data_IF_207493994889
#
_entry.id   IF_207493994889
#
_cell.length_a   1.000
_cell.length_b   1.000
_cell.length_c   1.000
_cell.angle_alpha   90.00
_cell.angle_beta   90.00
_cell.angle_gamma   90.00
#
_symmetry.space_group_name_H-M   'P 1'
#
loop_
_entity.id
_entity.type
_entity.pdbx_description
1 polymer ?
#
# COMPACT_ATOMS: atom_id res chain seq x y z
N UNK A 1 -2.32 -5.44 -11.39
CA UNK A 1 -2.66 -5.19 -12.46
C UNK A 1 -4.04 -6.02 -13.18
N UNK A 2 -4.57 -5.81 -14.20
CA UNK A 2 -5.58 -6.66 -14.77
C UNK A 2 -4.74 -6.91 -16.17
N UNK A 3 -5.68 -7.82 -16.98
CA UNK A 3 -5.15 -8.70 -18.30
C UNK A 3 -6.36 -7.71 -18.95
N UNK A 4 -5.95 -7.59 -20.18
CA UNK A 4 -6.68 -6.89 -21.13
C UNK A 4 -6.21 -7.58 -22.66
N UNK A 5 -7.57 -8.34 -23.03
CA UNK A 5 -6.84 -8.36 -24.68
C UNK A 5 -7.24 -7.15 -25.74
N UNK A 6 -6.62 -6.85 -26.26
CA UNK A 6 -6.46 -5.91 -27.52
C UNK A 6 -6.07 -6.15 -28.75
N UNK A 7 -6.98 -5.84 -29.56
CA UNK A 7 -6.46 -6.24 -30.75
C UNK A 7 -5.84 -5.05 -31.93
N UNK A 8 -4.39 -5.70 -31.96
CA UNK A 8 -3.90 -4.99 -32.74
C UNK A 8 -3.77 -5.22 -34.10
N UNK A 9 -4.14 -5.05 -34.98
CA UNK A 9 -4.20 -5.28 -36.49
C UNK A 9 -4.85 -6.56 -36.29
N UNK A 10 -4.29 -7.62 -37.23
CA UNK A 10 -4.82 -8.69 -37.15
C UNK A 10 -4.74 -10.27 -35.81
N UNK A 11 -4.23 -9.62 -35.12
CA UNK A 11 -3.41 -10.14 -33.92
C UNK A 11 -3.95 -9.78 -32.59
N UNK A 12 -5.03 -10.79 -32.02
CA UNK A 12 -5.33 -10.35 -30.07
C UNK A 12 -4.25 -10.44 -29.59
N UNK A 13 -3.44 -9.30 -28.48
CA UNK A 13 -2.39 -9.29 -27.65
C UNK A 13 -3.23 -9.32 -26.28
N UNK A 14 -2.62 -9.85 -24.83
CA UNK A 14 -3.29 -9.82 -23.82
C UNK A 14 -1.87 -9.16 -23.51
N UNK A 15 -2.24 -7.69 -22.74
CA UNK A 15 -1.50 -6.67 -22.37
C UNK A 15 -2.19 -6.67 -20.88
N UNK A 16 -1.23 -6.42 -19.99
CA UNK A 16 -1.43 -5.56 -18.32
C UNK A 16 -1.55 -4.49 -18.19
N UNK A 17 -2.22 -4.08 -17.65
CA UNK A 17 -2.47 -2.54 -17.59
C UNK A 17 -2.49 -1.96 -15.90
N UNK A 18 -2.41 -1.28 -15.36
CA UNK A 18 -2.22 -0.86 -14.41
C UNK A 18 -3.48 -0.53 -13.87
N UNK A 19 -4.60 -0.76 -13.16
CA UNK A 19 -5.89 -0.63 -13.12
C UNK A 19 -5.93 0.52 -11.82
N UNK A 20 -6.42 1.63 -12.00
CA UNK A 20 -6.44 2.23 -10.98
C UNK A 20 -7.23 2.02 -9.40
N UNK A 21 -8.18 1.07 -10.07
CA UNK A 21 -9.40 -0.02 -8.70
C UNK A 21 -8.08 -0.49 -7.63
N UNK A 22 -6.89 -0.92 -8.26
CA UNK A 22 -6.13 -1.94 -7.38
C UNK A 22 -4.73 -0.78 -7.31
N UNK A 23 -4.77 -0.05 -6.57
CA UNK A 23 -3.54 1.17 -6.08
C UNK A 23 -2.44 -0.02 -5.90
N UNK A 24 -1.20 0.15 -6.07
CA UNK A 24 -0.07 -0.24 -5.15
C UNK A 24 0.53 0.85 -4.16
N UNK A 25 0.27 0.27 -2.73
CA UNK A 25 0.55 1.20 -1.70
C UNK A 25 2.06 0.84 -1.31
N UNK A 26 2.73 2.26 -0.79
CA UNK A 26 4.23 1.70 -1.01
C UNK A 26 4.52 2.87 0.05
N UNK A 27 3.63 3.57 1.31
CA UNK A 27 3.83 4.62 2.53
C UNK A 27 3.41 3.53 3.47
N UNK A 28 4.28 3.37 3.96
CA UNK A 28 3.89 2.16 5.65
C UNK A 28 4.18 2.94 6.45
N UNK A 29 3.93 2.72 7.24
CA UNK A 29 4.81 3.15 9.02
C UNK A 29 5.38 2.28 8.79
N UNK A 30 7.01 2.44 9.31
CA UNK A 30 8.11 1.76 9.64
C UNK A 30 8.14 1.75 10.73
N UNK A 31 7.71 2.75 11.64
CA UNK A 31 7.62 2.50 12.76
C UNK A 31 7.24 1.42 13.94
N UNK A 32 6.05 0.66 13.12
CA UNK A 32 4.92 0.05 13.55
C UNK A 32 5.06 -1.29 13.49
N UNK A 33 4.97 -2.48 14.26
CA UNK A 33 5.51 -4.08 14.06
C UNK A 33 4.89 -4.45 13.16
N UNK A 34 3.71 -3.87 12.47
CA UNK A 34 2.95 -4.58 11.39
C UNK A 34 3.62 -4.14 10.17
N UNK A 35 3.90 -3.14 10.05
CA UNK A 35 4.00 -2.88 8.54
C UNK A 35 5.64 -2.26 8.50
N UNK A 36 6.44 -2.40 9.50
CA UNK A 36 8.21 -2.56 9.33
C UNK A 36 8.66 -3.62 8.83
N UNK A 37 9.68 -3.06 7.69
CA UNK A 37 10.00 -4.20 6.74
C UNK A 37 9.07 -4.52 5.29
N UNK A 38 8.04 -3.62 5.46
CA UNK A 38 7.36 -3.80 3.80
C UNK A 38 7.26 -2.67 3.00
N UNK A 39 7.47 -2.89 1.91
CA UNK A 39 7.69 -1.53 0.80
C UNK A 39 6.92 -1.80 -0.29
N UNK A 40 5.91 -2.59 -0.66
CA UNK A 40 4.55 -2.41 -1.50
C UNK A 40 4.07 -3.54 -1.28
N UNK A 41 2.29 -3.10 -1.10
CA UNK A 41 1.25 -4.39 -0.78
C UNK A 41 -0.04 -3.59 -1.99
N UNK A 42 -0.60 -4.42 -2.29
CA UNK A 42 -1.27 -4.03 -3.46
C UNK A 42 -2.91 -4.17 -2.89
N UNK A 43 -3.73 -3.33 -2.93
CA UNK A 43 -5.02 -3.28 -2.23
C UNK A 43 -6.16 -3.80 -3.16
N UNK A 44 -7.21 -4.13 -3.53
CA UNK A 44 -8.17 -4.28 -3.91
C UNK A 44 -9.62 -3.39 -4.11
N UNK A 45 -9.51 -2.63 -4.57
CA UNK A 45 -10.68 -1.36 -4.61
C UNK A 45 -10.91 -0.97 -3.09
N UNK A 46 -9.55 -0.47 -2.07
CA UNK A 46 -9.92 0.11 -0.69
C UNK A 46 -11.11 1.49 -0.85
N UNK A 47 -11.18 1.32 0.61
CA UNK A 47 -12.12 2.81 0.65
C UNK A 47 -11.12 3.18 2.16
N UNK A 48 -11.24 5.04 1.82
CA UNK A 48 -10.01 5.54 3.15
C UNK A 48 -10.71 5.49 4.45
N UNK A 49 -10.40 4.98 5.26
CA UNK A 49 -10.49 5.90 6.52
C UNK A 49 -10.04 6.97 7.13
N UNK A 50 -11.28 7.73 7.52
CA UNK A 50 -11.47 8.76 8.07
C UNK A 50 -10.71 8.80 9.70
N UNK A 51 -10.30 9.27 10.23
CA UNK A 51 -9.14 9.65 11.32
C UNK A 51 -9.19 10.88 11.96
N UNK A 52 -9.94 12.08 11.45
CA UNK A 52 -9.92 13.53 11.61
C UNK A 52 -10.66 13.20 12.84
N UNK A 53 -12.19 12.19 13.20
CA UNK A 53 -13.11 12.17 14.26
C UNK A 53 -12.27 11.33 15.52
N UNK A 54 -11.83 11.70 16.21
CA UNK A 54 -10.80 11.44 17.68
C UNK A 54 -12.01 9.99 17.87
N UNK A 55 -12.01 8.95 18.03
CA UNK A 55 -12.83 7.80 18.52
C UNK A 55 -12.61 7.87 19.77
N UNK A 56 -13.95 7.54 20.48
CA UNK A 56 -14.80 7.98 21.66
C UNK A 56 -13.89 7.20 22.51
N UNK A 57 -13.33 7.94 23.38
CA UNK A 57 -12.86 7.05 24.62
C UNK A 57 -10.97 7.53 24.69
N UNK A 58 -10.46 6.74 24.83
CA UNK A 58 -9.13 6.61 25.07
C UNK A 58 -8.26 6.05 24.22
N UNK A 59 -8.67 6.21 23.09
CA UNK A 59 -8.21 5.43 22.09
C UNK A 59 -6.81 6.19 21.16
N UNK A 60 -5.69 5.60 21.30
CA UNK A 60 -4.60 6.12 20.03
C UNK A 60 -4.88 5.37 18.92
N UNK A 61 -4.39 6.22 17.58
CA UNK A 61 -4.77 5.75 16.45
C UNK A 61 -3.52 6.09 15.67
N UNK A 62 -2.95 5.09 14.89
CA UNK A 62 -1.93 5.22 14.50
C UNK A 62 -2.06 4.44 12.64
N UNK A 63 -1.75 5.28 12.15
CA UNK A 63 -1.66 4.71 10.49
C UNK A 63 -0.84 3.55 10.29
N UNK A 64 -1.60 3.19 9.69
CA UNK A 64 -0.56 1.99 9.29
C UNK A 64 0.03 1.87 7.77
N UNK A 65 -1.22 2.37 6.79
CA UNK A 65 -1.00 2.30 5.23
C UNK A 65 -1.55 3.78 4.97
N UNK A 66 -0.54 4.45 3.95
CA UNK A 66 -1.21 5.19 3.01
C UNK A 66 -0.87 5.29 1.80
N UNK A 67 -1.97 6.48 0.73
CA UNK A 67 -1.87 6.47 -0.19
C UNK A 67 -1.03 7.93 -0.16
N UNK A 68 -0.42 8.42 -1.44
CA UNK A 68 0.60 9.36 -1.87
C UNK A 68 -0.61 10.58 -1.87
N UNK A 69 0.09 11.70 -2.02
CA UNK A 69 -0.60 12.97 -2.24
C UNK A 69 -1.40 12.83 -3.60
N UNK A 70 -1.18 12.19 -4.68
CA UNK A 70 -1.62 12.11 -5.66
C UNK A 70 -2.76 11.18 -5.59
N UNK A 71 -3.65 11.45 -4.45
CA UNK A 71 -5.45 10.45 -5.15
C UNK A 71 -6.28 11.21 -5.45
N UNK A 72 -6.85 10.05 -6.04
CA UNK A 72 -8.72 10.27 -6.19
C UNK A 72 -9.82 9.63 -5.50
N UNK A 73 -10.26 9.74 -5.05
CA UNK A 73 -11.69 8.83 -4.28
C UNK A 73 -12.82 9.18 -5.18
N UNK A 74 -13.29 8.16 -5.52
CA UNK A 74 -14.57 8.54 -6.24
C UNK A 74 -15.91 7.71 -5.11
N UNK A 75 -16.83 8.16 -5.37
CA UNK A 75 -17.92 8.72 -4.74
C UNK A 75 -18.91 8.32 -5.63
N UNK A 76 -20.49 7.28 -5.11
CA UNK A 76 -21.61 7.65 -6.35
C UNK A 76 -21.56 6.30 -7.18
N UNK A 77 -21.54 6.96 -8.37
CA UNK A 77 -21.40 6.05 -9.88
C UNK A 77 -19.84 6.26 -10.25
N UNK A 78 -19.07 5.50 -9.86
CA UNK A 78 -18.04 5.57 -10.24
C UNK A 78 -17.45 4.32 -11.40
N UNK A 79 -16.68 4.92 -12.78
CA UNK A 79 -15.88 4.14 -13.60
C UNK A 79 -14.66 3.17 -13.48
N UNK A 80 -15.61 2.11 -13.76
CA UNK A 80 -14.61 0.80 -13.51
C UNK A 80 -13.89 0.34 -15.30
N UNK A 81 -13.87 1.15 -16.22
CA UNK A 81 -13.26 0.93 -17.14
C UNK A 81 -12.15 1.16 -17.24
N UNK A 82 -11.25 -0.01 -17.37
CA UNK A 82 -9.21 0.08 -17.23
C UNK A 82 -9.00 0.48 -18.10
N UNK A 83 -9.75 1.05 -19.39
CA UNK A 83 -8.92 1.66 -20.65
C UNK A 83 -9.27 3.18 -20.05
N UNK A 84 -9.78 3.92 -19.54
CA UNK A 84 -10.19 5.00 -18.26
C UNK A 84 -8.48 5.82 -18.14
N UNK A 85 -8.32 6.36 -19.01
CA UNK A 85 -6.78 7.46 -18.82
C UNK A 85 -7.02 8.38 -18.02
N UNK A 86 -6.82 8.50 -16.85
CA UNK A 86 -7.10 9.92 -16.29
C UNK A 86 -5.46 10.86 -15.98
N UNK A 87 -5.81 12.01 -16.18
CA UNK A 87 -4.67 12.49 -16.08
C UNK A 87 -4.37 12.90 -14.38
N UNK A 88 -2.71 13.49 -14.61
CA UNK A 88 -2.38 13.52 -13.40
C UNK A 88 -3.28 14.63 -12.08
N UNK A 89 -3.06 16.11 -13.08
CA UNK A 89 -4.26 16.98 -12.86
C UNK A 89 -5.76 16.33 -12.07
N UNK A 90 -5.78 15.72 -12.41
CA UNK A 90 -7.33 15.16 -11.37
C UNK A 90 -6.82 14.38 -10.32
N UNK A 91 -6.20 14.22 -9.40
CA UNK A 91 -5.55 13.14 -8.49
C UNK A 91 -4.81 14.34 -7.35
N UNK A 92 -6.08 15.23 -7.02
CA UNK A 92 -6.44 15.66 -5.89
C UNK A 92 -7.11 15.71 -4.30
N UNK A 93 -6.67 14.22 -3.98
CA UNK A 93 -7.44 14.04 -2.84
C UNK A 93 -6.58 13.79 -1.95
N UNK A 94 -5.27 13.86 -2.09
CA UNK A 94 -4.58 14.30 -1.05
C UNK A 94 -4.07 13.14 -0.57
N UNK A 95 -3.37 12.73 0.59
CA UNK A 95 -3.03 11.58 1.14
C UNK A 95 -4.22 11.06 2.26
N UNK A 96 -4.65 9.68 1.99
CA UNK A 96 -5.63 8.75 2.70
C UNK A 96 -5.34 7.62 3.39
N UNK A 97 -5.57 6.92 4.30
CA UNK A 97 -5.37 6.17 5.46
C UNK A 97 -6.22 5.12 4.63
N UNK A 98 -5.42 3.68 4.70
CA UNK A 98 -6.29 2.56 4.56
C UNK A 98 -5.83 1.69 5.21
N UNK A 99 -5.68 2.18 5.90
CA UNK A 99 -5.05 1.04 7.21
C UNK A 99 -5.06 2.00 8.39
N UNK A 100 -5.34 1.76 10.11
CA UNK A 100 -4.89 1.79 11.07
C UNK A 100 -4.53 0.88 12.55
N UNK A 101 -4.24 1.12 12.66
CA UNK A 101 -4.32 0.64 14.36
C UNK A 101 -4.68 1.52 15.50
N UNK A 102 -5.38 0.71 16.36
CA UNK A 102 -5.72 1.59 17.39
C UNK A 102 -5.79 0.87 18.74
N UNK A 103 -5.39 1.57 19.91
CA UNK A 103 -4.99 0.77 21.10
C UNK A 103 -5.70 1.84 22.12
N UNK A 104 -5.87 1.49 23.26
CA UNK A 104 -6.60 1.75 24.12
C UNK A 104 -8.14 0.96 25.28
N UNK A 105 -8.87 2.16 25.58
CA UNK A 105 -9.99 1.92 26.27
C UNK A 105 -11.29 2.28 25.05
N UNK A 106 -12.18 1.49 25.14
CA UNK A 106 -12.97 1.51 24.08
C UNK A 106 -14.34 1.75 25.15
N UNK A 107 -15.04 2.76 24.39
CA UNK A 107 -16.66 3.07 25.08
C UNK A 107 -17.28 1.39 24.98
N UNK A 108 -18.14 0.88 26.02
CA UNK A 108 -19.48 -0.15 25.92
C UNK A 108 -20.51 0.46 24.91
N UNK A 109 -20.68 -0.17 24.30
CA UNK A 109 -22.28 0.34 23.85
C UNK A 109 -23.20 -0.32 24.36
N UNK A 110 -23.12 -0.57 25.85
CA UNK A 110 -23.88 -0.70 27.23
C UNK A 110 -23.97 0.23 28.38
N UNK A 111 -23.21 1.33 27.80
CA UNK A 111 -22.28 2.28 28.95
C UNK A 111 -24.01 2.85 28.89
N UNK A 112 -24.55 3.36 30.09
CA UNK A 112 -25.91 4.14 30.20
C UNK A 112 -27.19 2.97 29.55
N UNK A 113 -27.01 2.19 29.80
CA UNK A 113 -28.31 1.47 29.04
C UNK A 113 -28.52 0.77 30.52
N UNK A 114 -30.13 0.40 30.77
CA UNK A 114 -30.43 -0.40 31.43
C UNK A 114 -30.51 -1.72 31.21
N UNK A 115 -30.37 -2.58 32.31
CA UNK A 115 -30.73 -3.86 31.80
C UNK A 115 -31.95 -4.38 31.48
N UNK A 116 -32.18 -5.36 29.95
CA UNK A 116 -33.53 -5.42 29.96
C UNK A 116 -34.11 -5.90 31.00
N UNK A 117 -35.10 -5.40 31.44
CA UNK A 117 -36.59 -6.58 32.23
C UNK A 117 -36.96 -7.68 32.08
N UNK A 118 -36.95 -8.70 32.42
CA UNK A 118 -37.45 -9.87 31.78
C UNK A 118 -39.01 -9.39 31.84
N UNK A 119 -39.73 -10.34 30.56
CA UNK A 119 -40.92 -10.50 30.51
C UNK A 119 -42.02 -10.63 31.18
N UNK A 120 -40.89 -11.91 32.20
CA UNK A 120 -41.61 -12.84 33.27
C UNK A 120 -41.17 -12.13 35.01
N UNK A 121 -42.87 -11.87 35.44
CA UNK A 121 -42.41 -11.08 36.68
C UNK A 121 -41.77 -12.09 37.76
N UNK A 122 -41.56 -13.07 37.51
CA UNK A 122 -40.94 -14.43 38.32
C UNK A 122 -39.14 -14.23 38.31
N UNK A 123 -38.81 -13.92 37.29
CA UNK A 123 -37.52 -14.10 36.89
C UNK A 123 -36.71 -13.18 37.65
N UNK A 124 -35.39 -13.95 38.26
CA UNK A 124 -34.76 -13.02 38.80
C UNK A 124 -33.81 -12.82 38.15
N UNK A 125 -33.53 -11.01 38.05
CA UNK A 125 -32.77 -10.23 37.63
C UNK A 125 -31.08 -10.54 38.29
N UNK A 126 -30.55 -10.89 37.52
CA UNK A 126 -29.23 -11.12 37.62
C UNK A 126 -29.07 -9.55 38.49
N UNK A 127 -27.61 -9.55 39.29
CA UNK A 127 -27.13 -8.03 39.17
C UNK A 127 -25.84 -8.19 38.18
N UNK A 128 -26.42 -7.65 37.06
CA UNK A 128 -25.10 -7.41 36.35
C UNK A 128 -24.23 -6.16 36.28
N UNK A 129 -22.65 -6.53 36.34
CA UNK A 129 -21.78 -5.25 36.43
C UNK A 129 -21.85 -4.66 35.04
N UNK A 130 -22.73 -3.98 34.62
CA UNK A 130 -22.14 -3.38 33.42
C UNK A 130 -21.12 -2.53 33.19
N UNK A 131 -19.94 -3.47 32.27
CA UNK A 131 -18.95 -2.71 31.70
C UNK A 131 -19.25 -1.81 30.66
N UNK A 132 -18.96 -0.35 31.06
CA UNK A 132 -18.74 0.78 30.42
C UNK A 132 -18.07 1.06 29.74
N UNK A 133 -16.98 0.50 29.41
CA UNK A 133 -15.16 0.52 28.88
C UNK A 133 -14.81 -1.04 29.01
N UNK A 134 -13.99 -0.89 27.84
CA UNK A 134 -13.16 -2.20 27.61
C UNK A 134 -11.64 -2.33 28.71
N UNK A 135 -11.06 -3.36 28.71
CA UNK A 135 -9.93 -3.22 29.00
C UNK A 135 -9.20 -2.78 27.89
N UNK A 136 -7.53 -2.46 28.02
CA UNK A 136 -6.64 -2.43 26.98
C UNK A 136 -7.17 -2.96 26.18
N UNK A 137 -6.94 -2.38 24.90
CA UNK A 137 -7.67 -3.53 23.71
C UNK A 137 -6.77 -2.99 22.74
N UNK A 138 -6.49 -3.78 21.64
CA UNK A 138 -5.70 -3.72 20.16
C UNK A 138 -6.56 -3.90 19.31
N UNK A 139 -6.78 -3.44 17.91
CA UNK A 139 -7.76 -3.54 16.91
C UNK A 139 -7.01 -2.80 15.95
N UNK A 140 -6.87 -3.68 14.81
CA UNK A 140 -6.36 -3.14 13.35
C UNK A 140 -8.15 -2.81 12.46
N UNK A 141 -7.98 -2.06 11.80
CA UNK A 141 -9.08 -1.77 10.69
C UNK A 141 -8.05 -1.82 9.40
N UNK A 142 -9.00 -1.82 8.35
CA UNK A 142 -8.26 -2.17 6.74
C UNK A 142 -9.43 -1.83 6.24
N UNK A 143 -9.51 -0.65 4.98
CA UNK A 143 -10.49 -0.17 4.29
C UNK A 143 -10.51 -1.39 3.13
N UNK A 144 -10.44 -2.32 2.82
CA UNK A 144 -10.20 -3.46 1.71
C UNK A 144 -10.63 -5.36 2.84
N UNK A 145 -11.91 -5.42 2.27
CA UNK A 145 -12.55 -6.77 2.28
C UNK A 145 -11.87 -7.64 1.50
N UNK A 146 -10.99 -7.22 0.06
CA UNK A 146 -11.11 -8.17 -0.75
C UNK A 146 -9.02 -8.69 -0.51
N UNK A 147 -8.76 -8.19 0.36
CA UNK A 147 -7.29 -8.16 0.77
C UNK A 147 -6.95 -9.74 0.97
N UNK A 148 -7.66 -10.17 1.70
CA UNK A 148 -7.27 -11.63 2.26
C UNK A 148 -8.05 -12.69 1.11
N UNK A 149 -8.87 -12.59 0.16
CA UNK A 149 -9.41 -13.35 -0.72
C UNK A 149 -8.54 -14.15 -1.42
N UNK A 150 -8.41 -15.52 -1.64
CA UNK A 150 -7.18 -16.37 -2.05
C UNK A 150 -6.97 -16.09 -3.58
N UNK A 151 -7.48 -15.57 -4.25
CA UNK A 151 -7.34 -15.33 -5.93
C UNK A 151 -6.02 -13.53 -5.57
N UNK A 152 -6.30 -13.42 -4.75
CA UNK A 152 -5.73 -11.87 -4.15
C UNK A 152 -4.55 -12.21 -2.98
N UNK A 153 -4.53 -13.18 -2.60
CA UNK A 153 -3.41 -13.79 -1.90
C UNK A 153 -2.73 -14.82 -2.58
N UNK A 154 -1.37 -14.18 -3.06
CA UNK A 154 -0.15 -15.03 -3.78
C UNK A 154 0.35 -15.50 -2.67
N UNK A 155 0.97 -17.04 -2.52
CA UNK A 155 1.80 -17.34 -1.75
C UNK A 155 3.23 -16.44 -1.34
N UNK A 156 3.28 -16.03 -0.39
CA UNK A 156 4.27 -15.30 0.27
C UNK A 156 4.08 -13.68 -0.36
N UNK A 157 2.87 -13.27 -1.13
CA UNK A 157 2.50 -11.94 -1.19
C UNK A 157 2.65 -11.01 -0.03
N UNK A 158 2.61 -9.91 -0.15
CA UNK A 158 2.59 -8.50 0.46
C UNK A 158 1.75 -8.60 1.34
N UNK A 159 0.21 -8.91 0.80
CA UNK A 159 -1.00 -8.59 1.68
C UNK A 159 -0.94 -10.04 2.71
N UNK A 160 -0.16 -10.94 2.92
CA UNK A 160 -0.59 -11.55 3.61
C UNK A 160 0.39 -11.92 4.41
N UNK A 161 1.62 -11.22 4.40
CA UNK A 161 3.31 -10.74 5.25
C UNK A 161 2.27 -9.66 6.14
N UNK A 162 1.16 -8.83 5.89
CA UNK A 162 0.27 -7.51 6.32
C UNK A 162 -0.24 -8.05 7.63
N UNK A 163 -1.36 -9.39 7.11
CA UNK A 163 -1.92 -10.55 7.47
C UNK A 163 -1.88 -10.72 8.85
N UNK A 164 -0.04 -11.65 8.38
CA UNK A 164 0.15 -12.52 9.35
C UNK A 164 0.63 -11.67 10.10
N UNK A 165 1.15 -10.33 9.85
CA UNK A 165 1.73 -9.42 10.87
C UNK A 165 0.84 -8.97 11.64
N UNK A 166 -0.36 -9.22 11.28
CA UNK A 166 -1.66 -7.90 12.05
C UNK A 166 -1.61 -9.28 13.16
N UNK A 167 -1.61 -10.49 12.85
CA UNK A 167 -2.48 -11.67 13.82
C UNK A 167 -1.22 -11.73 14.67
N UNK A 168 -0.09 -11.41 14.87
CA UNK A 168 0.81 -11.74 15.72
C UNK A 168 1.37 -10.81 16.26
N UNK A 169 0.59 -9.26 16.46
CA UNK A 169 0.87 -7.69 16.97
C UNK A 169 -0.44 -8.36 17.69
N UNK A 170 -1.64 -8.77 17.38
CA UNK A 170 -3.38 -8.61 17.81
C UNK A 170 -3.16 -9.72 19.05
N UNK A 171 -2.22 -10.92 19.03
CA UNK A 171 -1.53 -12.38 19.95
C UNK A 171 -0.64 -11.48 20.71
N UNK A 172 -0.35 -10.25 21.04
CA UNK A 172 0.92 -9.40 21.41
C UNK A 172 2.36 -10.77 21.12
N UNK A 173 2.61 -11.50 20.49
CA UNK A 173 3.85 -11.63 20.14
C UNK A 173 4.86 -11.05 19.24
N UNK A 174 5.19 -9.57 19.92
CA UNK A 174 5.46 -8.69 19.24
C UNK A 174 7.26 -8.94 19.21
N UNK A 175 8.27 -9.57 19.62
CA UNK A 175 9.19 -9.95 19.70
C UNK A 175 9.52 -10.26 18.69
N UNK A 176 8.82 -11.52 17.86
CA UNK A 176 9.28 -12.31 16.94
C UNK A 176 8.94 -11.67 15.74
N UNK A 177 8.31 -10.68 15.83
CA UNK A 177 7.74 -9.58 14.68
C UNK A 177 9.26 -9.36 13.78
N UNK A 178 9.80 -8.35 14.62
CA UNK A 178 11.31 -7.56 14.33
C UNK A 178 11.90 -8.75 13.75
N UNK A 179 12.10 -9.71 13.87
CA UNK A 179 13.34 -10.65 13.15
C UNK A 179 12.57 -11.01 12.06
N UNK A 180 11.69 -11.31 11.36
CA UNK A 180 11.64 -11.71 10.20
C UNK A 180 11.09 -10.49 9.39
N UNK A 181 11.00 -9.23 9.49
CA UNK A 181 10.66 -7.72 8.55
C UNK A 181 11.96 -7.73 7.68
N UNK A 182 13.45 -8.16 8.64
CA UNK A 182 15.01 -8.31 7.82
C UNK A 182 14.72 -8.90 6.28
N UNK A 183 14.41 -9.73 6.18
CA UNK A 183 14.99 -10.42 5.50
C UNK A 183 14.15 -10.66 4.08
N UNK A 184 13.09 -9.60 4.28
CA UNK A 184 11.56 -9.52 2.90
C UNK A 184 11.69 -7.97 1.70
N UNK A 185 12.66 -7.69 1.78
CA UNK A 185 13.18 -6.01 1.68
C UNK A 185 13.35 -6.54 0.28
N UNK A 186 12.72 -6.66 -1.02
CA UNK A 186 12.25 -6.20 -2.52
C UNK A 186 12.22 -4.43 -2.13
N UNK A 187 13.37 -3.76 -2.94
CA UNK A 187 12.88 -1.89 -2.59
C UNK A 187 13.07 -1.49 -3.78
N UNK A 188 11.45 -1.50 -4.33
CA UNK A 188 11.10 -1.32 -5.76
C UNK A 188 12.17 0.26 -6.00
N UNK A 189 12.18 0.68 -7.00
CA UNK A 189 12.37 1.90 -7.75
C UNK A 189 11.04 3.27 -7.08
N UNK A 190 11.80 4.66 -6.70
CA UNK A 190 10.92 5.33 -6.44
C UNK A 190 9.70 5.50 -7.46
N UNK A 191 8.02 5.79 -6.76
CA UNK A 191 7.25 6.01 -8.27
C UNK A 191 7.27 7.28 -8.50
N UNK A 192 7.45 8.22 -7.68
CA UNK A 192 7.61 9.45 -7.32
C UNK A 192 8.41 10.28 -8.45
N UNK A 193 9.14 9.68 -9.30
CA UNK A 193 9.72 10.23 -10.28
C UNK A 193 8.84 11.39 -11.09
N UNK A 194 8.85 12.21 -11.71
CA UNK A 194 8.36 12.89 -12.77
C UNK A 194 8.38 12.28 -13.89
N UNK A 195 7.63 11.65 -14.94
CA UNK A 195 7.58 10.98 -16.12
C UNK A 195 9.10 11.77 -16.91
N UNK A 196 9.26 13.24 -17.20
CA UNK A 196 10.42 13.85 -17.95
C UNK A 196 11.42 13.26 -17.41
N UNK A 197 11.57 12.93 -16.24
CA UNK A 197 12.96 12.91 -15.14
C UNK A 197 13.18 11.36 -15.22
N UNK A 198 12.33 10.41 -15.51
CA UNK A 198 12.69 8.87 -15.75
C UNK A 198 12.51 8.85 -17.27
N UNK A 199 12.20 9.64 -18.15
CA UNK A 199 12.27 9.66 -19.53
C UNK A 199 13.77 10.13 -19.64
N UNK A 200 14.21 11.13 -19.34
CA UNK A 200 15.68 11.69 -19.02
C UNK A 200 16.70 10.67 -18.77
N UNK A 201 16.80 10.02 -17.75
CA UNK A 201 17.36 8.92 -16.79
C UNK A 201 17.83 7.62 -17.76
N UNK A 202 16.14 6.86 -18.43
CA UNK A 202 16.43 6.21 -19.74
C UNK A 202 16.85 6.47 -20.97
N UNK A 203 16.63 7.37 -21.52
CA UNK A 203 17.79 7.94 -22.78
C UNK A 203 19.02 8.39 -22.24
N UNK A 204 19.89 8.38 -20.94
CA UNK A 204 20.96 8.37 -20.47
C UNK A 204 21.64 7.25 -20.51
N UNK A 205 20.58 6.02 -20.11
CA UNK A 205 21.20 4.91 -19.94
C UNK A 205 21.26 3.99 -21.05
N UNK A 206 20.03 4.65 -22.01
CA UNK A 206 20.62 3.73 -23.21
C UNK A 206 21.69 4.34 -24.30
N UNK A 207 22.01 5.73 -24.18
CA UNK A 207 22.46 6.14 -24.87
C UNK A 207 24.04 6.64 -24.72
N UNK A 208 24.16 6.57 -22.97
CA UNK A 208 25.29 6.97 -22.36
C UNK A 208 26.43 5.67 -22.84
N UNK A 209 26.62 4.39 -22.77
CA UNK A 209 27.28 3.33 -22.53
C UNK A 209 27.77 3.24 -24.20
N UNK A 210 27.04 3.31 -25.32
CA UNK A 210 26.95 3.39 -26.48
C UNK A 210 28.26 4.62 -27.30
N UNK A 211 27.49 5.50 -26.26
CA UNK A 211 28.68 7.39 -26.87
C UNK A 211 29.50 6.82 -25.96
N UNK A 212 30.01 6.34 -24.84
CA UNK A 212 31.34 6.08 -24.46
C UNK A 212 32.02 5.34 -25.00
N UNK A 213 31.95 4.14 -25.77
CA UNK A 213 32.07 3.41 -26.41
C UNK A 213 32.42 3.67 -27.58
N UNK A 214 31.90 4.05 -28.58
CA UNK A 214 32.10 5.26 -29.43
C UNK A 214 33.59 6.42 -29.34
N UNK A 215 33.41 7.26 -28.41
CA UNK A 215 34.49 8.09 -27.88
C UNK A 215 35.59 7.66 -27.58
N UNK A 216 35.65 6.48 -27.29
CA UNK A 216 36.72 6.00 -26.30
C UNK A 216 37.75 5.07 -28.26
N UNK A 217 36.61 5.17 -28.67
CA UNK A 217 36.81 4.30 -30.42
C UNK A 217 37.84 5.54 -30.79
N UNK A 218 36.89 6.51 -31.13
CA UNK A 218 37.25 8.06 -32.01
C UNK A 218 39.13 7.94 -31.08
N UNK A 219 39.09 8.29 -30.08
CA UNK A 219 40.00 8.57 -29.31
C UNK A 219 41.60 7.96 -29.61
N UNK A 220 41.23 6.91 -29.44
CA UNK A 220 42.46 5.54 -29.83
C UNK A 220 42.62 5.41 -31.43
N UNK A 221 41.44 5.75 -32.04
CA UNK A 221 41.74 6.09 -33.41
C UNK A 221 42.47 7.39 -33.78
N UNK A 222 42.28 8.23 -33.15
CA UNK A 222 43.40 9.67 -33.77
C UNK A 222 44.32 9.37 -32.85
N UNK A 223 44.79 8.87 -31.86
CA UNK A 223 46.20 8.69 -31.53
C UNK A 223 46.69 7.81 -32.51
N UNK A 224 46.31 6.54 -33.10
CA UNK A 224 46.68 5.78 -33.79
C UNK A 224 47.35 6.66 -35.29
N UNK A 225 46.42 7.33 -35.72
CA UNK A 225 46.93 8.02 -36.56
C UNK A 225 48.42 9.25 -36.47
N UNK A 226 48.16 9.57 -35.04
CA UNK A 226 49.20 10.94 -34.97
C UNK A 226 50.67 9.98 -34.40
N UNK A 227 50.44 8.77 -34.38
CA UNK A 227 51.55 7.73 -34.09
C UNK A 227 52.61 7.68 -35.96
N UNK A 228 51.59 7.30 -36.93
CA UNK A 228 52.13 7.33 -37.98
C UNK A 228 52.97 8.00 -38.77
N UNK A 229 52.66 9.64 -38.16
CA UNK A 229 53.40 10.98 -39.00
C UNK A 229 54.59 11.59 -38.25
N UNK A 230 54.91 10.67 -36.93
CA UNK A 230 56.33 10.69 -36.57
C UNK A 230 57.04 9.68 -37.01
N UNK A 231 57.00 8.99 -37.66
CA UNK A 231 58.16 8.12 -38.47
C UNK A 231 58.39 8.13 -40.06
N UNK A 232 58.35 9.33 -40.66
CA UNK A 232 59.25 9.57 -41.87
C UNK A 232 60.57 10.56 -41.44
#
# INVERSE_FOLDING_TARGET
>A
MVMMQRQQGQFIMASQIAYPGFPEVRDFNQDHPITDGMNAGTLFFPSSIDTAKPADGNVAIVPLLQSTEYTIVQTGQFDINPDTRRERSQFTGGKKIFAAALTGSFPSFFKGKGVPAPSDSTAITPALNILTESSDTRMVVVGDGNLLQGQYIQQGGPNLVLFLNTIDWLSQDTDLLAIRSRDAAVRPLDANISDDTKQRVKLANLIGPPALVLLIGVIRWNRRRKRKEVSL
#
